data_IF_197400483680
#
_entry.id   IF_197400483680
#
_cell.length_a   1.000
_cell.length_b   1.000
_cell.length_c   1.000
_cell.angle_alpha   90.00
_cell.angle_beta   90.00
_cell.angle_gamma   90.00
#
_symmetry.space_group_name_H-M   'P 1'
#
loop_
_entity.id
_entity.type
_entity.pdbx_description
1 polymer ?
#
# COMPACT_ATOMS: atom_id res chain seq x y z
N UNK A 1 7.38 -7.76 0.49
CA UNK A 1 6.55 -7.99 1.84
C UNK A 1 6.24 -9.37 2.26
N UNK A 2 6.68 -9.19 3.28
CA UNK A 2 7.24 -10.82 4.19
C UNK A 2 5.99 -10.39 5.46
N UNK A 3 5.07 -9.92 5.72
CA UNK A 3 4.25 -9.42 7.12
C UNK A 3 3.22 -10.51 7.66
N UNK A 4 3.27 -10.92 8.59
CA UNK A 4 2.06 -12.10 9.27
C UNK A 4 2.14 -10.71 10.17
N UNK A 5 0.89 -10.49 9.84
CA UNK A 5 0.17 -9.13 10.70
C UNK A 5 -1.22 -9.95 11.75
N UNK A 6 -1.36 -8.94 12.95
CA UNK A 6 -2.10 -9.77 13.67
C UNK A 6 -2.67 -8.77 14.35
N UNK A 7 -4.24 -8.44 13.99
CA UNK A 7 -5.10 -7.19 14.61
C UNK A 7 -5.80 -7.63 15.54
N UNK A 8 -5.58 -6.99 17.08
CA UNK A 8 -6.44 -7.17 18.01
C UNK A 8 -7.23 -6.27 18.74
N UNK A 9 -8.57 -6.64 18.54
CA UNK A 9 -9.51 -5.49 18.92
C UNK A 9 -10.38 -5.29 19.95
N UNK A 10 -10.71 -4.74 20.61
CA UNK A 10 -11.55 -4.98 22.21
C UNK A 10 -13.07 -4.89 21.85
N UNK A 11 -13.47 -6.27 21.25
CA UNK A 11 -14.67 -6.19 21.32
C UNK A 11 -15.44 -6.83 22.07
N UNK A 12 -16.90 -5.99 22.53
CA UNK A 12 -18.07 -6.69 23.49
C UNK A 12 -18.14 -8.15 23.20
N UNK A 13 -18.18 -8.95 24.76
CA UNK A 13 -17.94 -10.16 24.54
C UNK A 13 -19.64 -10.61 24.11
N UNK A 14 -21.04 -9.70 24.05
CA UNK A 14 -22.24 -9.86 24.10
C UNK A 14 -22.69 -8.73 23.57
N UNK A 15 -23.85 -8.46 22.86
CA UNK A 15 -24.67 -7.42 22.59
C UNK A 15 -24.36 -6.28 23.91
N UNK A 16 -24.70 -6.81 24.98
CA UNK A 16 -25.02 -6.22 26.13
C UNK A 16 -24.36 -4.85 26.62
N UNK A 17 -24.72 -3.40 26.71
CA UNK A 17 -23.93 -2.76 27.51
C UNK A 17 -23.10 -2.70 27.83
N UNK A 18 -22.70 -3.49 28.97
CA UNK A 18 -22.08 -3.99 30.26
C UNK A 18 -21.51 -5.41 30.09
N UNK A 19 -21.30 -6.00 29.28
CA UNK A 19 -20.56 -7.07 28.81
C UNK A 19 -19.19 -6.92 28.64
N UNK A 20 -18.13 -8.00 29.41
CA UNK A 20 -16.95 -7.90 29.58
C UNK A 20 -16.56 -7.67 27.83
N UNK A 21 -15.35 -7.39 27.80
CA UNK A 21 -15.35 -7.28 26.47
C UNK A 21 -14.11 -8.30 26.24
N UNK A 22 -13.83 -8.67 24.99
CA UNK A 22 -13.86 -9.87 24.38
C UNK A 22 -12.08 -9.39 23.26
N UNK A 23 -11.15 -9.80 23.31
CA UNK A 23 -10.30 -9.55 22.23
C UNK A 23 -10.51 -10.29 20.91
N UNK A 24 -10.98 -9.66 20.06
CA UNK A 24 -11.23 -10.16 18.53
C UNK A 24 -9.92 -10.25 17.97
N UNK A 25 -9.34 -11.39 17.38
CA UNK A 25 -7.99 -11.51 16.61
C UNK A 25 -8.56 -10.90 14.82
N UNK A 26 -8.14 -10.45 14.48
CA UNK A 26 -7.83 -10.62 12.95
C UNK A 26 -6.41 -10.90 12.56
N UNK A 27 -6.14 -12.08 12.14
CA UNK A 27 -5.11 -11.95 11.36
C UNK A 27 -5.28 -11.96 9.58
N UNK A 28 -4.41 -11.42 8.91
CA UNK A 28 -3.89 -10.73 7.96
C UNK A 28 -2.46 -10.82 7.73
N UNK A 29 -2.35 -12.20 6.49
CA UNK A 29 -1.13 -12.33 5.66
C UNK A 29 -1.08 -10.86 4.53
N UNK A 30 0.27 -10.43 5.43
CA UNK A 30 0.66 -9.01 4.04
C UNK A 30 2.17 -9.53 3.28
N UNK A 31 1.72 -10.55 2.04
CA UNK A 31 2.34 -11.09 1.30
C UNK A 31 2.23 -10.07 -0.12
N UNK A 32 3.47 -9.37 -0.17
CA UNK A 32 3.75 -8.80 -1.75
C UNK A 32 5.41 -8.50 -1.48
N UNK A 33 5.97 -9.74 -1.44
CA UNK A 33 7.28 -9.67 -2.53
C UNK A 33 6.92 -10.56 -3.67
N UNK A 34 7.67 -10.30 -4.30
CA UNK A 34 6.83 -11.02 -5.93
C UNK A 34 7.54 -12.32 -6.07
N UNK A 35 7.42 -13.01 -7.03
CA UNK A 35 7.66 -14.30 -7.52
C UNK A 35 7.19 -15.40 -6.35
N UNK A 36 7.71 -15.35 -5.19
CA UNK A 36 7.82 -16.26 -4.32
C UNK A 36 7.48 -16.00 -3.10
N UNK A 37 6.49 -16.60 -2.36
CA UNK A 37 6.09 -16.27 -0.79
C UNK A 37 7.86 -16.33 -0.10
N UNK A 38 7.90 -15.45 0.31
CA UNK A 38 8.94 -15.38 1.03
C UNK A 38 9.20 -15.91 2.27
N UNK A 39 10.47 -16.67 1.76
CA UNK A 39 10.72 -17.67 2.98
C UNK A 39 10.10 -17.80 4.59
N UNK A 40 9.67 -18.78 5.26
CA UNK A 40 8.20 -18.13 6.24
C UNK A 40 10.05 -17.69 7.26
N UNK A 41 10.91 -18.14 7.64
CA UNK A 41 11.80 -17.67 8.29
C UNK A 41 12.11 -16.17 8.08
N UNK A 42 12.13 -15.42 6.67
CA UNK A 42 12.35 -13.70 6.63
C UNK A 42 10.90 -13.49 6.81
N UNK A 43 10.10 -13.67 7.73
CA UNK A 43 8.71 -13.02 7.95
C UNK A 43 8.83 -12.19 8.93
N UNK A 44 8.44 -10.94 8.72
CA UNK A 44 7.82 -10.11 10.31
C UNK A 44 6.84 -10.43 10.57
N UNK A 45 6.86 -10.10 12.17
CA UNK A 45 5.04 -10.45 12.83
C UNK A 45 5.12 -9.41 12.99
N UNK A 46 3.73 -8.51 12.78
CA UNK A 46 3.36 -7.20 12.98
C UNK A 46 2.23 -7.35 13.73
N UNK A 47 1.84 -7.00 14.99
CA UNK A 47 0.68 -7.60 16.06
C UNK A 47 0.57 -5.87 16.40
N UNK A 48 -0.96 -5.55 16.48
CA UNK A 48 -1.85 -4.28 15.79
C UNK A 48 -2.59 -4.46 17.05
N UNK A 49 -2.75 -3.31 18.56
CA UNK A 49 -3.84 -3.62 19.29
C UNK A 49 -4.72 -1.97 18.83
N UNK A 50 -5.63 -2.09 18.94
CA UNK A 50 -7.00 -1.33 18.90
C UNK A 50 -8.01 -1.30 20.10
N UNK A 51 -8.07 -0.09 20.32
CA UNK A 51 -8.95 0.35 21.92
C UNK A 51 -10.28 0.07 21.27
N UNK A 52 -10.85 -0.10 20.02
CA UNK A 52 -12.60 0.07 19.05
C UNK A 52 -12.85 -1.39 19.01
N UNK A 53 -14.17 -1.65 19.09
CA UNK A 53 -14.85 -3.18 18.29
C UNK A 53 -13.79 -3.09 16.85
N UNK A 54 -13.93 -4.39 16.14
CA UNK A 54 -13.66 -4.87 15.08
C UNK A 54 -14.48 -4.06 14.01
N UNK A 55 -14.72 -4.15 11.75
CA UNK A 55 -15.46 -3.76 11.87
C UNK A 55 -16.69 -4.73 11.82
N UNK A 56 -16.14 -5.98 11.83
CA UNK A 56 -17.43 -7.01 11.96
C UNK A 56 -18.42 -6.93 13.09
N UNK A 57 -17.74 -5.95 14.19
CA UNK A 57 -19.13 -5.84 15.36
C UNK A 57 -19.48 -4.61 15.23
N UNK A 58 -18.75 -3.47 14.73
CA UNK A 58 -18.74 -2.43 14.83
C UNK A 58 -20.00 -1.99 13.76
N UNK A 59 -19.84 -2.71 12.67
CA UNK A 59 -20.81 -2.63 11.16
C UNK A 59 -19.93 -1.39 10.44
N UNK A 60 -19.15 -0.93 10.79
CA UNK A 60 -18.16 0.06 9.98
C UNK A 60 -17.40 -0.44 8.82
N UNK A 61 -17.26 0.58 8.09
CA UNK A 61 -16.50 0.31 6.79
C UNK A 61 -15.15 -0.16 7.66
N UNK A 62 -14.64 -1.34 6.35
CA UNK A 62 -13.16 -1.38 7.01
C UNK A 62 -12.05 -0.64 6.29
N UNK A 63 -12.63 0.03 5.41
CA UNK A 63 -11.68 0.27 4.33
C UNK A 63 -11.27 2.17 4.83
N UNK A 64 -11.64 2.71 6.00
CA UNK A 64 -11.35 3.66 6.78
C UNK A 64 -11.08 3.41 8.34
N UNK A 65 -9.90 3.09 9.16
CA UNK A 65 -9.33 2.51 10.45
C UNK A 65 -10.09 4.02 11.07
N UNK A 66 -10.80 3.61 11.96
CA UNK A 66 -11.84 4.44 13.04
C UNK A 66 -10.65 5.54 13.96
N UNK A 67 -8.95 4.73 13.67
CA UNK A 67 -7.89 5.51 14.68
C UNK A 67 -6.66 4.98 14.29
N UNK A 68 -5.45 5.24 15.13
CA UNK A 68 -4.29 4.37 14.74
C UNK A 68 -4.72 3.34 15.69
N UNK A 69 -3.95 2.31 15.37
CA UNK A 69 -3.41 1.46 16.86
C UNK A 69 -2.89 2.33 17.88
N UNK A 70 -3.51 1.25 19.29
CA UNK A 70 -2.59 2.33 20.51
C UNK A 70 -1.57 1.60 20.97
N UNK A 71 -1.13 0.11 20.35
CA UNK A 71 -0.25 0.01 20.21
C UNK A 71 0.08 -1.27 19.16
N UNK A 72 1.50 -1.39 18.96
CA UNK A 72 2.03 -1.76 17.83
C UNK A 72 3.51 -2.49 18.09
N UNK A 73 3.50 -4.05 17.72
CA UNK A 73 4.53 -4.52 17.73
C UNK A 73 5.30 -5.14 16.88
N UNK A 74 6.78 -5.24 16.56
CA UNK A 74 7.13 -5.53 15.53
C UNK A 74 8.59 -6.66 15.98
N UNK A 75 7.85 -8.46 15.52
CA UNK A 75 9.22 -9.15 15.53
C UNK A 75 9.57 -9.89 14.28
N UNK A 76 10.93 -10.20 14.28
CA UNK A 76 11.62 -10.43 13.47
C UNK A 76 12.80 -11.13 13.78
N UNK A 77 13.23 -12.27 12.94
CA UNK A 77 14.58 -13.27 12.94
C UNK A 77 15.84 -12.14 11.93
N UNK A 78 16.44 -11.26 12.94
CA UNK A 78 17.97 -10.61 12.59
C UNK A 78 18.87 -11.58 11.97
N UNK A 79 19.06 -12.88 12.38
CA UNK A 79 19.78 -13.36 11.56
C UNK A 79 19.65 -13.92 9.78
N UNK A 80 18.09 -13.47 9.46
CA UNK A 80 17.67 -13.40 8.71
C UNK A 80 17.47 -12.13 7.60
N UNK A 81 18.05 -11.36 7.89
CA UNK A 81 17.90 -9.96 7.35
C UNK A 81 18.78 -9.46 6.54
N UNK A 82 19.97 -9.98 6.35
CA UNK A 82 20.58 -10.01 5.34
C UNK A 82 20.26 -11.18 3.99
N UNK A 83 19.84 -12.32 3.85
CA UNK A 83 18.73 -12.84 2.77
C UNK A 83 17.97 -12.55 2.56
N UNK A 84 16.93 -11.84 3.54
CA UNK A 84 15.88 -10.80 2.97
C UNK A 84 15.93 -9.55 2.30
N UNK A 85 17.18 -8.95 2.95
CA UNK A 85 17.85 -7.78 1.86
C UNK A 85 18.07 -8.06 0.76
N UNK A 86 18.79 -9.11 0.54
CA UNK A 86 19.37 -9.63 -0.84
C UNK A 86 18.06 -10.04 -1.80
N UNK A 87 16.80 -10.93 -1.64
CA UNK A 87 15.81 -11.32 -1.96
C UNK A 87 15.16 -10.13 -2.20
N UNK A 88 15.14 -8.80 -1.66
CA UNK A 88 14.03 -8.03 -1.56
C UNK A 88 14.71 -7.16 -2.35
N UNK A 89 15.97 -6.94 -2.53
CA UNK A 89 16.65 -5.70 -2.88
C UNK A 89 16.66 -6.14 -4.63
N UNK A 90 17.16 -7.63 -4.51
CA UNK A 90 17.29 -7.82 -6.20
C UNK A 90 16.04 -7.67 -7.15
N UNK A 91 14.90 -8.09 -6.04
CA UNK A 91 13.35 -7.94 -6.99
C UNK A 91 13.12 -6.04 -7.33
N UNK A 92 13.89 -5.28 -6.43
CA UNK A 92 13.33 -4.12 -6.33
C UNK A 92 13.84 -3.07 -7.07
N UNK A 93 15.18 -3.84 -7.63
CA UNK A 93 16.42 -3.10 -8.52
C UNK A 93 15.69 -3.47 -9.48
N UNK A 94 15.28 -5.29 -10.53
CA UNK A 94 13.79 -5.22 -11.47
C UNK A 94 13.24 -4.04 -11.78
N UNK A 95 12.42 -3.74 -11.02
CA UNK A 95 10.87 -2.72 -10.81
C UNK A 95 11.69 -1.36 -11.16
N UNK A 96 12.61 -1.21 -10.80
CA UNK A 96 13.56 0.33 -10.38
C UNK A 96 14.16 0.31 -11.89
N UNK A 97 14.89 -0.49 -12.46
CA UNK A 97 14.98 -0.55 -13.88
C UNK A 97 14.20 -0.78 -15.03
N UNK A 98 13.26 -1.02 -14.54
CA UNK A 98 12.01 -0.91 -15.49
C UNK A 98 11.38 0.29 -15.35
N UNK A 99 11.38 1.16 -14.54
CA UNK A 99 10.41 2.19 -14.36
C UNK A 99 11.55 3.77 -15.03
N UNK A 100 12.91 3.16 -14.26
CA UNK A 100 13.99 4.27 -15.08
C UNK A 100 13.76 4.15 -16.55
N UNK A 101 14.24 3.18 -17.36
CA UNK A 101 13.97 3.02 -18.57
C UNK A 101 12.64 3.23 -19.25
N UNK A 102 11.77 3.17 -18.76
CA UNK A 102 10.70 4.25 -19.32
C UNK A 102 10.87 5.40 -19.53
N UNK A 103 11.81 6.20 -18.72
CA UNK A 103 12.05 7.62 -19.49
C UNK A 103 13.26 8.09 -20.49
N UNK A 104 13.73 6.77 -20.70
CA UNK A 104 15.17 6.97 -21.88
C UNK A 104 15.05 6.29 -22.64
N UNK A 105 15.22 7.00 -23.44
CA UNK A 105 15.27 6.64 -25.65
C UNK A 105 15.40 5.17 -25.56
N UNK A 106 14.12 4.72 -26.61
CA UNK A 106 14.19 3.29 -26.54
C UNK A 106 15.27 3.14 -26.95
N UNK A 107 16.57 3.45 -27.95
CA UNK A 107 17.99 3.28 -28.25
C UNK A 107 18.35 3.02 -27.21
N UNK A 108 18.56 3.36 -26.19
CA UNK A 108 19.49 3.18 -24.80
C UNK A 108 19.07 2.25 -23.87
N UNK A 109 18.54 1.45 -24.47
CA UNK A 109 17.48 0.50 -23.90
C UNK A 109 17.88 -1.17 -24.57
N UNK A 110 18.84 -2.37 -24.16
CA UNK A 110 18.91 -3.07 -25.17
C UNK A 110 17.56 -4.26 -24.90
N UNK A 111 17.54 -5.61 -26.15
CA UNK A 111 16.84 -6.07 -26.05
C UNK A 111 16.28 -7.55 -25.16
N UNK A 112 17.50 -7.66 -24.17
CA UNK A 112 17.82 -8.25 -23.46
C UNK A 112 17.56 -7.41 -22.20
N UNK A 113 17.71 -6.30 -21.86
CA UNK A 113 17.14 -5.48 -20.81
C UNK A 113 15.57 -5.34 -20.90
N UNK A 114 15.31 -5.32 -21.53
CA UNK A 114 13.59 -5.10 -22.63
C UNK A 114 12.80 -6.26 -22.09
N UNK A 115 13.37 -7.73 -22.40
CA UNK A 115 13.00 -8.77 -22.27
C UNK A 115 13.08 -9.12 -20.58
N UNK A 116 14.08 -9.01 -20.17
CA UNK A 116 14.23 -9.32 -18.51
C UNK A 116 13.40 -7.82 -17.66
N UNK A 117 13.75 -7.14 -17.27
CA UNK A 117 12.84 -5.96 -16.75
C UNK A 117 11.58 -5.93 -16.92
N UNK A 118 11.18 -5.96 -18.21
CA UNK A 118 9.38 -6.06 -18.50
C UNK A 118 8.83 -7.29 -18.24
N UNK A 119 9.59 -8.43 -18.57
CA UNK A 119 8.73 -9.87 -18.52
C UNK A 119 9.03 -9.74 -17.13
N UNK A 120 9.83 -9.47 -16.32
CA UNK A 120 10.07 -9.92 -14.68
C UNK A 120 8.73 -8.90 -14.39
N UNK A 121 9.29 -7.27 -14.58
CA UNK A 121 8.76 -6.39 -13.54
C UNK A 121 7.32 -6.36 -13.64
N UNK A 122 7.42 -6.07 -14.68
CA UNK A 122 6.30 -5.77 -15.58
C UNK A 122 4.62 -6.64 -15.26
N UNK A 123 5.50 -8.05 -15.18
CA UNK A 123 4.01 -8.67 -14.98
C UNK A 123 3.24 -9.13 -13.55
N UNK A 124 5.00 -8.99 -12.90
CA UNK A 124 5.45 -8.93 -11.28
C UNK A 124 4.37 -8.31 -10.75
N UNK A 125 4.68 -6.21 -10.85
CA UNK A 125 3.84 -5.59 -9.88
C UNK A 125 2.09 -5.68 -10.55
N UNK A 126 1.62 -6.35 -11.16
CA UNK A 126 0.40 -5.60 -11.90
C UNK A 126 -0.39 -7.10 -11.69
N UNK A 127 0.06 -8.10 -10.47
CA UNK A 127 -0.49 -9.65 -10.57
C UNK A 127 -1.27 -9.36 -9.10
N UNK A 128 -2.23 -9.30 -8.85
CA UNK A 128 -3.13 -9.58 -7.40
C UNK A 128 -2.23 -11.05 -7.13
N UNK A 129 -1.75 -11.08 -6.18
CA UNK A 129 -1.24 -12.09 -5.41
C UNK A 129 -2.05 -13.05 -4.75
N UNK A 130 -3.11 -12.66 -4.70
CA UNK A 130 -4.17 -13.75 -4.12
C UNK A 130 -5.36 -13.90 -5.76
N UNK A 131 -4.59 -15.13 -6.14
CA UNK A 131 -5.39 -15.67 -7.40
C UNK A 131 -6.60 -16.83 -7.31
N UNK A 132 -7.42 -16.10 -6.68
CA UNK A 132 -8.70 -16.93 -7.44
C UNK A 132 -9.43 -16.34 -8.25
N UNK A 133 -8.92 -14.78 -8.36
CA UNK A 133 -9.73 -14.37 -9.49
C UNK A 133 -9.19 -13.24 -10.30
N UNK A 134 -9.82 -13.81 -11.62
CA UNK A 134 -9.43 -14.08 -12.55
C UNK A 134 -9.43 -12.28 -13.16
N UNK A 135 -8.81 -11.85 -14.10
CA UNK A 135 -9.30 -10.28 -14.83
C UNK A 135 -10.12 -10.28 -15.13
N UNK A 136 -10.95 -8.87 -14.25
CA UNK A 136 -12.24 -8.75 -14.57
C UNK A 136 -13.40 -9.30 -13.08
N UNK A 137 -12.54 -10.47 -12.71
CA UNK A 137 -13.42 -10.92 -11.22
C UNK A 137 -12.91 -10.71 -9.90
N UNK A 138 -11.67 -9.59 -10.17
CA UNK A 138 -11.13 -9.48 -8.99
C UNK A 138 -11.60 -8.55 -7.68
N UNK A 139 -12.19 -9.17 -6.74
CA UNK A 139 -12.49 -8.01 -5.52
C UNK A 139 -10.98 -8.07 -4.39
N UNK A 140 -9.59 -8.29 -5.22
CA UNK A 140 -8.89 -7.74 -4.55
C UNK A 140 -8.94 -6.58 -3.85
N UNK A 141 -8.69 -5.98 -2.51
CA UNK A 141 -8.66 -4.39 -2.49
C UNK A 141 -7.29 -3.78 -3.05
N UNK A 142 -6.35 -4.66 -2.90
CA UNK A 142 -5.16 -4.07 -3.10
C UNK A 142 -4.75 -3.93 -4.65
N UNK A 143 -6.03 -4.56 -5.55
CA UNK A 143 -5.95 -3.70 -6.80
C UNK A 143 -7.10 -2.94 -6.99
N UNK A 144 -7.57 -2.70 -6.30
CA UNK A 144 -8.79 -1.85 -6.11
C UNK A 144 -8.37 -0.61 -6.29
N UNK A 145 -9.02 0.79 -6.65
CA UNK A 145 -9.39 2.11 -6.59
C UNK A 145 -8.17 2.25 -5.12
N UNK A 146 -8.93 1.27 -3.75
CA UNK A 146 -8.30 1.44 -2.74
C UNK A 146 -6.59 0.91 -2.61
N UNK A 147 -6.11 0.71 -3.28
CA UNK A 147 -4.88 0.17 -3.02
C UNK A 147 -3.79 1.10 -2.63
N UNK A 148 -3.89 2.46 -2.85
CA UNK A 148 -3.21 3.24 -1.67
C UNK A 148 -3.20 3.20 -0.02
N UNK A 149 -4.62 2.74 0.11
CA UNK A 149 -5.54 2.79 1.59
C UNK A 149 -4.94 1.53 2.10
N UNK A 150 -4.26 0.53 1.44
CA UNK A 150 -3.44 -1.04 1.83
C UNK A 150 -1.98 -1.08 1.99
N UNK A 151 -1.43 -0.71 1.06
CA UNK A 151 -0.30 0.08 1.29
C UNK A 151 0.79 1.04 -0.10
N UNK A 152 0.61 2.08 0.46
CA UNK A 152 0.86 3.20 -0.52
C UNK A 152 2.32 2.95 -1.73
N UNK A 153 3.53 2.03 -0.86
CA UNK A 153 4.34 1.95 -1.67
C UNK A 153 4.28 1.19 -2.92
N UNK A 154 3.40 -0.08 -2.50
CA UNK A 154 2.86 -0.76 -3.60
C UNK A 154 2.00 -0.01 -4.65
N UNK A 155 1.35 0.58 -4.30
CA UNK A 155 0.63 1.59 -5.28
C UNK A 155 1.29 2.24 -6.30
N UNK A 156 2.85 3.07 -5.16
CA UNK A 156 2.98 4.11 -6.15
C UNK A 156 4.07 2.97 -7.18
N UNK A 157 4.43 1.96 -6.87
CA UNK A 157 5.19 0.99 -7.86
C UNK A 157 4.63 0.87 -8.81
N UNK A 158 3.06 0.19 -8.59
CA UNK A 158 2.04 0.10 -9.37
C UNK A 158 2.22 1.30 -10.52
N UNK A 159 1.88 2.31 -10.23
CA UNK A 159 1.64 3.63 -10.71
C UNK A 159 3.18 3.72 -11.61
N UNK A 160 3.92 3.90 -11.46
CA UNK A 160 5.03 3.88 -11.82
C UNK A 160 5.40 2.46 -13.35
N UNK A 161 4.74 1.68 -13.00
CA UNK A 161 4.74 0.20 -13.60
C UNK A 161 4.02 0.57 -14.91
N UNK A 162 2.65 1.27 -14.42
CA UNK A 162 2.12 1.51 -15.18
C UNK A 162 2.22 2.00 -16.18
N UNK A 163 2.84 3.41 -15.69
CA UNK A 163 3.43 4.26 -16.52
C UNK A 163 4.60 4.07 -17.42
N UNK A 164 5.41 2.87 -17.05
CA UNK A 164 6.40 2.46 -17.68
C UNK A 164 5.74 1.38 -19.28
N UNK A 165 4.83 0.59 -19.14
CA UNK A 165 3.76 0.28 -19.48
C UNK A 165 3.23 1.10 -20.81
N UNK A 166 2.95 1.78 -20.66
CA UNK A 166 2.46 2.52 -21.40
C UNK A 166 3.28 2.98 -22.40
N UNK A 167 3.95 3.34 -21.92
CA UNK A 167 5.39 4.13 -23.23
C UNK A 167 5.92 2.19 -23.99
N UNK A 168 6.02 1.26 -23.13
CA UNK A 168 6.67 0.26 -23.93
C UNK A 168 5.67 0.00 -24.46
N UNK A 169 4.18 -0.09 -25.05
CA UNK A 169 3.51 -1.24 -25.62
C UNK A 169 3.54 0.01 -27.47
N UNK A 170 4.39 0.77 -26.80
CA UNK A 170 4.21 2.25 -28.15
C UNK A 170 5.79 1.64 -28.50
N UNK A 171 6.57 0.62 -28.47
CA UNK A 171 7.89 0.44 -28.44
C UNK A 171 7.75 -0.47 -29.85
N UNK A 172 8.24 -0.23 -30.90
CA UNK A 172 8.35 -1.14 -31.76
C UNK A 172 9.02 -2.13 -31.84
N UNK A 173 9.87 -2.51 -30.86
CA UNK A 173 10.60 -3.71 -30.63
C UNK A 173 9.24 -4.74 -30.00
N UNK A 174 8.40 -4.41 -29.26
CA UNK A 174 7.50 -4.94 -28.40
C UNK A 174 6.82 -5.48 -29.45
N UNK A 175 5.92 -4.28 -30.30
CA UNK A 175 5.19 -4.54 -30.99
C UNK A 175 5.85 -5.52 -32.39
N UNK A 176 6.71 -5.69 -32.41
CA UNK A 176 7.06 -7.18 -33.24
C UNK A 176 6.36 -7.93 -32.75
N UNK A 177 5.64 -9.18 -33.61
CA UNK A 177 5.28 -10.62 -33.48
C UNK A 177 5.50 -11.53 -32.78
N UNK A 178 7.10 -11.92 -32.73
CA UNK A 178 8.01 -12.63 -32.49
C UNK A 178 8.41 -12.16 -31.03
N UNK A 179 8.46 -10.88 -30.60
CA UNK A 179 8.52 -10.07 -29.41
C UNK A 179 7.24 -10.65 -28.81
N UNK A 180 6.09 -9.93 -28.91
CA UNK A 180 5.04 -10.01 -28.93
C UNK A 180 4.80 -11.81 -28.76
N UNK A 181 5.26 -12.72 -29.17
CA UNK A 181 5.25 -14.37 -28.53
C UNK A 181 5.86 -14.49 -27.55
N UNK A 182 7.12 -14.14 -27.11
CA UNK A 182 8.10 -14.09 -26.61
C UNK A 182 7.64 -13.70 -25.09
N UNK A 183 6.89 -12.50 -25.09
CA UNK A 183 5.71 -11.80 -24.01
C UNK A 183 4.63 -13.04 -23.48
N UNK A 184 3.94 -13.25 -24.51
CA UNK A 184 3.12 -14.18 -24.53
C UNK A 184 3.30 -15.70 -24.16
N UNK A 185 4.58 -16.14 -24.20
CA UNK A 185 4.63 -17.66 -23.73
C UNK A 185 5.42 -17.30 -22.30
N UNK A 186 5.96 -16.72 -22.23
CA UNK A 186 6.61 -16.46 -21.13
C UNK A 186 5.95 -15.72 -19.95
N UNK A 187 4.64 -15.00 -20.25
CA UNK A 187 3.76 -14.76 -19.01
C UNK A 187 2.52 -16.07 -19.43
N UNK A 188 2.58 -17.09 -20.05
CA UNK A 188 1.49 -18.13 -19.93
C UNK A 188 2.60 -19.14 -18.73
N UNK A 189 4.06 -19.23 -19.18
CA UNK A 189 4.75 -19.97 -17.97
C UNK A 189 4.60 -19.32 -16.99
N UNK A 190 5.00 -18.43 -16.26
CA UNK A 190 4.97 -17.41 -15.34
C UNK A 190 3.31 -17.78 -14.62
N UNK A 191 2.39 -17.52 -15.49
CA UNK A 191 0.91 -18.34 -15.02
C UNK A 191 1.11 -19.65 -14.63
N UNK A 192 1.31 -20.44 -15.66
CA UNK A 192 1.14 -21.92 -15.20
C UNK A 192 2.06 -22.32 -14.02
N UNK A 193 3.09 -21.57 -13.94
CA UNK A 193 4.45 -21.91 -12.75
C UNK A 193 3.17 -21.53 -11.35
N UNK A 194 2.84 -20.30 -11.52
CA UNK A 194 2.03 -19.75 -9.96
C UNK A 194 0.98 -20.58 -9.70
N UNK A 195 0.25 -21.03 -11.12
CA UNK A 195 -0.96 -22.06 -10.55
C UNK A 195 -0.53 -23.41 -9.92
N UNK A 196 0.63 -24.15 -10.82
CA UNK A 196 1.15 -25.14 -9.80
C UNK A 196 1.60 -25.02 -8.88
N UNK A 197 1.80 -23.67 -8.43
CA UNK A 197 2.70 -23.77 -7.27
C UNK A 197 1.75 -23.55 -5.89
N UNK A 198 0.83 -23.55 -6.40
CA UNK A 198 -0.79 -22.81 -5.46
C UNK A 198 -0.23 -21.97 -4.74
N UNK A 199 0.15 -20.87 -5.66
CA UNK A 199 0.54 -19.71 -5.32
C UNK A 199 -0.14 -18.53 -4.60
N UNK A 200 -1.72 -18.84 -4.57
CA UNK A 200 -2.96 -18.56 -4.24
C UNK A 200 -2.58 -17.83 -2.84
N UNK A 201 -3.12 -16.76 -2.45
CA UNK A 201 -3.22 -16.56 -0.54
C UNK A 201 -4.76 -16.72 -1.03
N UNK A 202 -4.78 -16.95 0.17
CA UNK A 202 -6.19 -17.06 1.10
C UNK A 202 -6.20 -16.24 1.89
N UNK A 203 -6.85 -14.90 1.63
CA UNK A 203 -7.50 -14.06 2.94
C UNK A 203 -6.51 -13.13 3.56
N UNK A 204 -5.97 -11.99 2.31
CA UNK A 204 -5.51 -11.29 2.91
C UNK A 204 -6.35 -10.42 3.33
N UNK A 205 -7.18 -9.58 4.08
CA UNK A 205 -7.77 -8.63 4.52
C UNK A 205 -6.75 -7.71 5.73
N UNK A 206 -5.55 -7.37 5.09
CA UNK A 206 -4.76 -6.97 6.11
C UNK A 206 -4.66 -5.16 5.85
N UNK A 207 -6.10 -4.53 6.51
CA UNK A 207 -6.13 -3.39 6.85
C UNK A 207 -4.62 -2.55 7.24
N UNK A 208 -3.71 -1.94 6.27
CA UNK A 208 -2.59 -1.45 7.77
C UNK A 208 -3.31 0.06 7.66
N UNK A 209 -3.16 0.50 8.75
CA UNK A 209 -2.95 2.02 9.23
C UNK A 209 -1.89 2.46 8.34
N UNK A 210 -2.71 3.62 7.92
CA UNK A 210 -1.41 4.37 7.42
C UNK A 210 -0.47 5.10 8.04
N UNK A 211 0.70 5.21 7.70
CA UNK A 211 1.66 5.57 8.42
C UNK A 211 1.65 7.07 9.36
N UNK A 212 1.62 7.09 9.82
CA UNK A 212 1.62 8.57 10.56
C UNK A 212 2.60 9.36 10.02
N UNK A 213 2.52 10.65 9.28
CA UNK A 213 3.45 11.59 9.10
C UNK A 213 4.44 11.89 9.61
N UNK A 214 4.14 11.84 11.44
CA UNK A 214 5.39 11.36 12.01
C UNK A 214 6.52 10.49 11.18
N UNK A 215 6.35 9.32 11.39
CA UNK A 215 6.54 7.89 10.85
C UNK A 215 7.30 8.12 9.63
N UNK A 216 6.87 9.10 8.83
CA UNK A 216 7.07 8.75 6.98
C UNK A 216 8.06 10.44 7.58
N UNK A 217 8.73 11.01 7.85
CA UNK A 217 9.21 12.41 8.27
C UNK A 217 10.57 11.59 9.47
N UNK A 218 9.99 10.31 10.55
CA UNK A 218 11.52 9.79 10.87
C UNK A 218 12.03 9.13 9.37
N UNK A 219 11.44 7.96 8.77
CA UNK A 219 12.27 7.73 7.76
C UNK A 219 12.95 8.55 6.50
N UNK A 220 12.22 9.63 6.46
CA UNK A 220 12.83 10.54 5.47
C UNK A 220 13.93 10.79 5.97
N UNK A 221 14.14 11.19 7.68
CA UNK A 221 15.15 11.59 8.05
C UNK A 221 16.48 10.52 7.47
N UNK A 222 16.03 9.30 8.24
CA UNK A 222 16.67 8.34 8.00
C UNK A 222 17.58 8.33 6.91
N UNK A 223 16.81 8.25 5.51
CA UNK A 223 17.19 8.43 4.27
C UNK A 223 18.51 9.54 4.15
N UNK A 224 17.56 10.71 4.27
CA UNK A 224 18.70 12.19 3.91
C UNK A 224 19.84 12.01 4.69
N UNK A 225 19.75 11.62 5.76
CA UNK A 225 21.22 11.05 6.62
C UNK A 225 21.99 9.70 6.19
N UNK A 226 21.28 9.42 5.85
CA UNK A 226 22.22 7.45 4.98
C UNK A 226 22.90 8.33 3.96
N UNK A 227 22.19 8.92 3.10
CA UNK A 227 22.67 9.46 1.67
C UNK A 227 23.81 10.56 1.95
N UNK A 228 23.56 11.28 2.91
CA UNK A 228 24.71 12.52 3.25
C UNK A 228 25.87 11.63 3.11
N UNK A 229 26.08 10.58 5.04
CA UNK A 229 26.89 9.72 5.01
C UNK A 229 27.80 9.66 4.07
N UNK A 230 27.09 8.13 2.90
CA UNK A 230 27.75 7.53 2.14
C UNK A 230 28.30 8.70 1.18
N UNK A 231 28.14 9.98 0.80
CA UNK A 231 27.99 10.50 -0.09
C UNK A 231 29.17 11.43 0.37
N UNK A 232 29.50 12.13 1.65
CA UNK A 232 30.25 12.51 2.37
C UNK A 232 31.83 11.40 2.28
N UNK A 233 31.58 9.88 2.73
CA UNK A 233 32.36 9.23 2.40
C UNK A 233 33.28 8.98 1.19
N UNK A 234 32.18 8.87 0.12
CA UNK A 234 32.47 9.03 -1.48
C UNK A 234 33.77 9.86 -1.77
N UNK A 235 32.81 11.05 -0.98
CA UNK A 235 33.37 12.24 -1.68
C UNK A 235 34.80 12.76 -0.89
N UNK A 236 35.14 11.67 -0.03
CA UNK A 236 36.64 12.11 0.91
C UNK A 236 37.81 11.17 0.16
N UNK A 237 37.24 9.59 0.04
CA UNK A 237 37.85 8.77 -1.08
C UNK A 237 38.44 9.08 -2.24
N UNK A 238 37.51 10.27 -3.07
CA UNK A 238 38.07 11.44 -4.43
C UNK A 238 39.30 12.27 -4.03
N UNK A 239 38.58 12.58 -2.88
CA UNK A 239 39.87 13.79 -2.27
C UNK A 239 41.12 13.25 -1.87
N UNK A 240 41.27 11.70 -1.11
CA UNK A 240 42.45 10.94 -0.75
C UNK A 240 42.96 10.52 -2.19
N UNK A 241 42.06 10.21 -2.87
CA UNK A 241 42.66 9.90 -4.31
C UNK A 241 43.51 10.96 -5.13
N UNK A 242 43.34 12.14 -4.83
CA UNK A 242 43.60 13.81 -5.28
C UNK A 242 44.98 14.04 -4.69
N UNK A 243 44.58 13.85 -3.20
CA UNK A 243 45.83 14.51 -3.02
C UNK A 243 47.17 12.99 -2.84
N UNK A 244 46.53 12.01 -3.08
CA UNK A 244 48.06 10.28 -3.54
C UNK A 244 48.36 11.06 -4.54
N UNK A 245 48.07 11.25 -5.51
CA UNK A 245 47.80 11.84 -7.43
C UNK A 245 48.77 13.05 -7.23
N UNK A 246 48.74 13.11 -8.55
CA UNK A 246 49.17 14.38 -9.19
C UNK A 246 48.12 15.72 -9.26
N UNK A 247 47.51 16.00 -8.06
CA UNK A 247 46.12 16.85 -7.74
C UNK A 247 44.95 16.59 -8.08
N UNK A 248 43.93 17.72 -8.34
CA UNK A 248 43.32 17.16 -8.63
C UNK A 248 42.26 17.20 -10.36
N UNK A 249 42.28 16.73 -10.97
CA UNK A 249 41.85 16.50 -12.05
C UNK A 249 40.53 16.40 -13.10
N UNK A 250 40.04 16.45 -14.28
CA UNK A 250 38.87 16.20 -14.53
C UNK A 250 38.07 14.98 -13.92
N UNK A 251 38.72 13.77 -14.35
CA UNK A 251 38.41 12.72 -13.84
C UNK A 251 37.74 12.92 -11.86
N UNK A 252 38.55 13.26 -11.57
CA UNK A 252 37.98 13.97 -10.22
C UNK A 252 36.47 14.80 -10.44
N UNK A 253 36.80 15.66 -10.81
CA UNK A 253 35.57 16.28 -11.42
C UNK A 253 34.39 15.14 -11.61
N UNK A 254 34.63 14.17 -12.61
CA UNK A 254 33.76 13.58 -13.19
C UNK A 254 33.08 12.90 -12.31
N UNK A 255 33.94 11.84 -11.53
CA UNK A 255 33.96 10.62 -10.24
C UNK A 255 33.06 11.20 -9.14
N UNK A 256 32.69 13.46 -9.42
CA UNK A 256 32.20 13.94 -8.18
C UNK A 256 30.73 13.99 -9.02
N UNK A 257 30.72 14.40 -9.99
CA UNK A 257 29.04 14.21 -10.59
C UNK A 257 28.58 12.22 -10.40
N UNK A 258 29.14 11.63 -10.74
CA UNK A 258 28.92 10.49 -10.44
C UNK A 258 28.55 9.82 -9.12
N UNK A 259 29.20 10.58 -8.47
CA UNK A 259 28.79 10.15 -6.98
C UNK A 259 26.91 11.04 -6.58
N UNK A 260 26.94 12.06 -6.76
CA UNK A 260 25.87 13.28 -7.14
C UNK A 260 24.70 12.27 -7.66
N UNK A 261 25.18 11.87 -9.29
CA UNK A 261 23.81 10.93 -9.68
C UNK A 261 23.40 9.79 -9.13
N UNK A 262 24.44 8.63 -8.66
CA UNK A 262 24.05 7.68 -8.12
C UNK A 262 23.23 8.24 -6.51
N UNK A 263 23.34 9.11 -5.42
CA UNK A 263 23.17 9.47 -4.99
C UNK A 263 21.50 10.30 -5.29
N UNK A 264 21.35 10.12 -6.01
CA UNK A 264 19.90 10.95 -6.72
C UNK A 264 19.20 10.09 -7.10
N UNK A 265 19.48 8.50 -7.70
CA UNK A 265 18.76 7.65 -7.71
C UNK A 265 18.60 6.85 -6.46
N UNK A 266 19.70 6.31 -5.52
CA UNK A 266 19.33 6.07 -4.23
C UNK A 266 18.11 6.69 -3.79
N UNK A 267 18.05 8.23 -3.51
CA UNK A 267 16.73 9.39 -2.94
C UNK A 267 15.26 8.34 -4.29
N UNK A 268 15.93 9.02 -5.34
CA UNK A 268 14.74 8.42 -6.12
C UNK A 268 14.16 6.47 -5.16
N UNK A 269 14.69 6.37 -5.35
CA UNK A 269 14.58 4.19 -4.88
C UNK A 269 14.46 4.39 -3.15
N UNK A 270 14.75 5.70 -2.46
CA UNK A 270 14.15 5.52 -0.92
C UNK A 270 13.15 6.34 -0.61
N UNK A 271 12.40 7.47 -1.41
CA UNK A 271 11.34 7.91 -1.32
C UNK A 271 10.33 7.12 -1.88
N UNK A 272 10.08 6.22 -2.78
CA UNK A 272 9.34 4.89 -3.16
C UNK A 272 9.18 3.97 -1.79
N UNK A 273 10.03 3.91 -1.30
CA UNK A 273 10.35 2.86 0.11
C UNK A 273 9.56 3.50 1.47
N UNK A 274 9.56 4.82 1.63
CA UNK A 274 9.15 5.70 2.62
C UNK A 274 7.69 5.23 3.28
N UNK A 275 6.89 5.12 2.24
CA UNK A 275 5.23 4.51 2.63
C UNK A 275 5.11 3.20 2.54
N UNK A 276 6.16 2.13 3.18
CA UNK A 276 6.11 0.89 2.31
C UNK A 276 5.78 0.53 4.27
N UNK A 277 4.38 -0.14 4.39
CA UNK A 277 3.59 -0.46 5.48
C UNK A 277 4.33 -2.18 5.65
N UNK A 278 5.11 -2.51 4.57
CA UNK A 278 4.98 -3.89 4.59
C UNK A 278 6.71 -4.20 4.51
N UNK A 279 7.34 -3.48 5.73
CA UNK A 279 8.48 -3.74 6.58
C UNK A 279 8.63 -2.86 7.54
N UNK A 280 9.29 -3.29 8.41
CA UNK A 280 9.78 -2.43 9.46
C UNK A 280 10.63 -1.47 9.37
N UNK A 281 10.66 -0.32 10.62
CA UNK A 281 11.42 0.61 10.72
C UNK A 281 12.96 -0.25 10.45
N UNK A 282 13.90 -1.37 11.16
CA UNK A 282 14.54 -2.11 10.83
C UNK A 282 15.09 -2.56 9.68
N UNK A 283 14.25 -3.06 9.03
CA UNK A 283 14.65 -3.13 8.03
C UNK A 283 14.11 -2.56 6.99
N UNK A 284 13.58 -1.31 7.33
CA UNK A 284 13.83 0.11 5.93
C UNK A 284 15.30 0.72 6.32
N UNK A 285 15.78 0.68 7.19
CA UNK A 285 16.54 0.91 7.57
C UNK A 285 17.70 0.46 6.94
N UNK A 286 17.98 -0.94 7.06
CA UNK A 286 18.80 -1.75 6.31
C UNK A 286 18.13 -1.60 4.53
N UNK A 287 17.36 -1.79 3.99
CA UNK A 287 17.06 -1.70 3.24
C UNK A 287 17.85 -0.01 2.41
N UNK A 288 17.87 1.08 3.19
CA UNK A 288 18.28 2.58 2.82
C UNK A 288 19.52 2.20 2.95
N UNK A 289 20.37 1.79 3.93
CA UNK A 289 21.79 1.15 4.18
C UNK A 289 22.03 0.56 2.67
N UNK A 290 21.77 -0.20 2.43
CA UNK A 290 21.96 -1.74 1.33
C UNK A 290 21.70 -1.05 0.20
N UNK A 291 20.97 0.29 -0.12
CA UNK A 291 20.83 0.97 -1.59
C UNK A 291 21.69 1.92 -1.41
N UNK A 292 22.14 2.60 0.13
CA UNK A 292 23.64 3.68 -0.06
C UNK A 292 24.93 3.51 -0.87
N UNK A 293 24.80 1.79 -0.37
CA UNK A 293 26.53 1.74 -0.91
C UNK A 293 26.62 1.91 -2.17
N UNK A 294 25.93 2.18 -3.09
CA UNK A 294 26.05 1.93 -4.90
C UNK A 294 26.87 3.59 -4.95
N UNK A 295 26.67 4.58 -3.74
CA UNK A 295 27.02 6.46 -3.77
C UNK A 295 28.75 6.00 -4.14
N UNK A 296 29.49 4.99 -3.25
CA UNK A 296 30.44 4.98 -3.38
C UNK A 296 30.89 4.18 -4.82
N UNK A 297 32.09 4.43 -5.47
CA UNK A 297 33.03 3.37 -6.60
C UNK A 297 32.98 2.62 -6.14
N UNK A 298 32.68 1.71 -7.55
CA UNK A 298 33.09 0.17 -7.10
C UNK A 298 34.43 0.17 -6.93
N UNK A 299 35.03 0.92 -7.59
CA UNK A 299 36.62 0.44 -6.90
C UNK A 299 37.10 0.27 -5.31
N UNK A 300 36.02 1.28 -5.10
CA UNK A 300 36.59 1.42 -3.34
C UNK A 300 35.53 0.36 -2.64
N UNK A 301 34.87 0.15 -2.88
CA UNK A 301 33.82 -1.23 -2.35
C UNK A 301 33.41 -2.39 -2.66
N UNK A 302 34.23 -2.56 -3.80
CA UNK A 302 33.64 -3.90 -4.47
C UNK A 302 32.39 -4.42 -5.31
N UNK A 303 31.97 -5.02 -5.99
CA UNK A 303 30.89 -5.60 -6.15
C UNK A 303 29.74 -5.78 -5.12
N UNK A 304 28.63 -5.40 -5.20
CA UNK A 304 27.10 -5.69 -4.22
C UNK A 304 27.12 -7.35 -4.54
N UNK A 305 26.15 -7.56 -3.47
CA UNK A 305 25.85 -8.89 -3.40
C UNK A 305 24.84 -8.96 -4.50
N UNK A 306 24.06 -7.93 -4.37
CA UNK A 306 23.23 -7.79 -5.49
C UNK A 306 23.65 -7.02 -6.32
N UNK A 307 23.17 -8.27 -7.61
CA UNK A 307 23.83 -7.46 -9.28
C UNK A 307 23.13 -6.39 -9.78
N UNK A 308 22.24 -6.36 -9.52
CA UNK A 308 21.43 -5.16 -9.96
C UNK A 308 21.48 -3.87 -9.33
N UNK A 309 22.26 -3.66 -8.34
CA UNK A 309 22.24 -2.55 -7.51
C UNK A 309 23.51 -1.64 -8.25
N UNK A 310 24.28 -2.69 -8.61
CA UNK A 310 25.27 -2.26 -9.59
C UNK A 310 25.48 -1.96 -11.00
N UNK A 311 24.41 -2.62 -11.60
CA UNK A 311 23.88 -2.22 -13.09
C UNK A 311 23.38 -1.01 -12.76
N UNK A 312 22.21 -0.80 -11.59
CA UNK A 312 21.80 0.38 -11.88
C UNK A 312 22.78 1.74 -11.44
N UNK A 313 23.47 1.20 -10.77
CA UNK A 313 24.87 2.45 -10.54
C UNK A 313 25.73 2.86 -11.17
N UNK A 314 25.76 2.19 -12.89
CA UNK A 314 26.81 2.35 -13.73
C UNK A 314 25.78 2.69 -14.74
N UNK A 315 24.11 2.52 -14.98
CA UNK A 315 23.41 3.47 -15.58
C UNK A 315 22.93 5.11 -14.78
N UNK A 316 23.43 5.20 -13.92
CA UNK A 316 23.31 6.29 -12.84
C UNK A 316 24.59 7.57 -13.30
N UNK A 317 25.81 7.16 -13.17
CA UNK A 317 26.87 7.48 -13.39
C UNK A 317 26.93 7.87 -14.82
N UNK A 318 26.58 6.69 -15.93
CA UNK A 318 26.35 6.85 -17.36
C UNK A 318 25.57 8.06 -18.02
N UNK A 319 24.17 7.63 -17.07
CA UNK A 319 23.40 8.99 -17.42
C UNK A 319 23.63 10.77 -17.41
N UNK A 320 23.81 11.20 -18.80
CA UNK A 320 23.23 12.91 -18.48
C UNK A 320 22.18 13.26 -18.80
N UNK A 321 21.44 13.79 -18.27
CA UNK A 321 20.39 14.68 -18.75
C UNK A 321 20.78 16.38 -18.96
N UNK A 322 21.21 16.70 -19.97
CA UNK A 322 21.34 18.11 -20.15
C UNK A 322 20.51 19.21 -19.00
N UNK A 323 19.79 19.27 -18.99
CA UNK A 323 18.88 20.03 -17.85
C UNK A 323 19.37 20.16 -16.30
N UNK A 324 19.44 18.84 -16.25
CA UNK A 324 20.22 18.39 -15.07
C UNK A 324 21.24 17.34 -14.47
N UNK A 325 22.21 17.09 -14.65
CA UNK A 325 23.62 16.50 -15.48
C UNK A 325 23.81 15.89 -14.03
N UNK A 326 23.72 16.13 -13.13
CA UNK A 326 24.21 16.43 -11.65
C UNK A 326 23.42 15.30 -10.54
N UNK A 327 21.98 15.02 -11.71
CA UNK A 327 20.87 15.04 -10.70
C UNK A 327 19.32 14.72 -11.86
N UNK A 328 19.82 13.44 -12.72
CA UNK A 328 18.84 12.79 -13.21
C UNK A 328 17.33 12.39 -13.38
N UNK A 329 17.55 11.85 -11.98
CA UNK A 329 16.55 11.40 -11.10
C UNK A 329 15.75 12.47 -10.29
N UNK A 330 15.91 13.57 -10.05
CA UNK A 330 15.15 14.43 -9.69
C UNK A 330 13.55 14.34 -9.93
N UNK A 331 13.24 14.42 -11.40
CA UNK A 331 11.81 14.34 -11.92
C UNK A 331 11.23 13.35 -11.48
N UNK A 332 11.68 11.88 -11.42
CA UNK A 332 11.37 10.83 -10.73
C UNK A 332 10.83 10.65 -9.25
N UNK A 333 11.63 11.44 -8.09
CA UNK A 333 11.91 11.99 -6.82
C UNK A 333 10.35 12.88 -6.75
N UNK A 334 10.41 13.67 -7.68
CA UNK A 334 9.28 14.90 -7.95
C UNK A 334 7.89 13.99 -8.21
N UNK A 335 7.65 13.24 -8.95
CA UNK A 335 6.78 12.77 -9.57
C UNK A 335 5.92 11.58 -8.66
N UNK A 336 7.32 10.89 -7.75
CA UNK A 336 6.65 10.09 -6.43
C UNK A 336 6.31 11.21 -5.35
N UNK A 337 7.02 12.06 -4.98
CA UNK A 337 6.75 12.89 -3.55
C UNK A 337 5.05 13.38 -4.47
N UNK A 338 4.65 13.84 -5.62
CA UNK A 338 3.81 14.69 -5.76
C UNK A 338 2.54 13.54 -6.14
N UNK A 339 2.67 11.99 -6.69
CA UNK A 339 2.00 10.87 -6.06
C UNK A 339 1.36 10.84 -4.60
N UNK A 340 2.22 10.69 -3.70
CA UNK A 340 2.37 10.48 -2.68
C UNK A 340 1.08 11.42 -1.83
N UNK A 341 1.71 12.88 -2.35
CA UNK A 341 1.09 14.02 -1.68
C UNK A 341 -0.13 14.10 -2.44
N UNK A 342 -0.53 14.25 -3.72
CA UNK A 342 -2.40 13.72 -3.89
C UNK A 342 -3.28 12.75 -3.32
N UNK A 343 -2.20 11.58 -3.40
CA UNK A 343 -3.54 10.85 -2.69
C UNK A 343 -3.43 10.78 -1.14
N UNK A 344 -2.41 11.37 -0.58
CA UNK A 344 -3.13 11.79 0.83
C UNK A 344 -3.41 12.55 1.20
N UNK A 345 -4.21 13.61 0.24
CA UNK A 345 -5.00 15.07 0.34
C UNK A 345 -6.52 13.92 -0.27
N UNK A 346 -6.44 13.03 -1.20
CA UNK A 346 -7.46 12.42 -1.01
C UNK A 346 -8.19 11.13 0.02
N UNK A 347 -6.79 10.90 0.85
CA UNK A 347 -7.32 9.91 1.65
C UNK A 347 -8.01 10.74 2.81
N UNK A 348 -7.33 12.06 3.40
CA UNK A 348 -7.25 12.82 4.65
C UNK A 348 -8.87 13.10 4.16
N UNK A 349 -9.28 13.37 2.98
CA UNK A 349 -10.80 14.00 2.39
C UNK A 349 -11.81 13.16 2.86
N UNK A 350 -11.71 11.40 2.68
CA UNK A 350 -12.38 10.24 2.78
C UNK A 350 -12.28 10.04 4.33
N UNK A 351 -11.20 9.99 5.17
CA UNK A 351 -11.00 9.77 6.19
C UNK A 351 -12.23 10.79 7.34
N UNK A 352 -12.46 12.27 6.83
CA UNK A 352 -13.02 13.27 7.44
C UNK A 352 -14.31 13.18 7.09
N UNK A 353 -14.70 12.88 5.87
CA UNK A 353 -16.16 12.28 5.41
C UNK A 353 -16.56 11.31 6.06
N UNK A 354 -15.82 9.81 6.27
CA UNK A 354 -15.99 8.98 6.81
C UNK A 354 -16.01 9.07 8.73
N UNK A 355 -15.21 10.28 9.13
CA UNK A 355 -15.85 10.59 10.54
C UNK A 355 -16.95 11.37 10.46
N UNK A 356 -17.60 12.21 9.91
CA UNK A 356 -18.82 13.29 9.49
C UNK A 356 -19.93 12.29 9.48
N UNK A 357 -19.68 10.94 8.88
CA UNK A 357 -21.20 9.99 8.04
C UNK A 357 -21.35 9.37 9.45
N UNK A 358 -20.16 9.03 10.51
CA UNK A 358 -19.89 8.49 11.90
C UNK A 358 -20.64 9.10 12.80
N UNK A 359 -20.15 10.21 12.90
CA UNK A 359 -20.54 11.37 14.36
C UNK A 359 -22.26 11.45 13.68
N UNK A 360 -22.82 11.32 12.18
CA UNK A 360 -24.04 11.72 11.99
C UNK A 360 -24.82 10.47 12.51
N UNK A 361 -24.52 9.33 12.30
CA UNK A 361 -24.86 8.05 12.65
C UNK A 361 -25.25 7.64 13.95
N UNK A 362 -23.96 7.76 14.99
CA UNK A 362 -23.97 7.65 16.46
C UNK A 362 -24.90 9.19 16.77
N UNK A 363 -25.32 10.35 16.60
CA UNK A 363 -26.16 11.58 16.59
C UNK A 363 -27.71 11.22 16.28
N UNK A 364 -27.70 10.26 15.36
CA UNK A 364 -29.14 9.94 15.26
C UNK A 364 -29.58 8.41 14.97
N UNK A 365 -28.85 7.57 15.56
CA UNK A 365 -29.20 6.85 16.26
C UNK A 365 -28.68 6.27 17.30
N UNK A 366 -29.12 4.69 17.57
CA UNK A 366 -29.20 3.86 18.95
C UNK A 366 -28.46 2.83 18.18
N UNK A 367 -27.46 1.86 19.23
CA UNK A 367 -27.39 0.84 18.43
C UNK A 367 -27.99 -0.26 19.41
N UNK A 368 -28.97 -1.54 18.68
CA UNK A 368 -29.61 -1.90 18.99
C UNK A 368 -28.92 -3.47 19.33
N UNK A 369 -29.69 -4.15 20.48
CA UNK A 369 -29.14 -4.79 21.08
C UNK A 369 -29.45 -6.41 20.32
N UNK A 370 -28.58 -7.56 19.71
CA UNK A 370 -29.24 -8.31 18.79
C UNK A 370 -30.56 -9.14 19.33
N UNK A 371 -31.28 -8.66 20.65
CA UNK A 371 -32.04 -9.56 21.11
C UNK A 371 -33.17 -8.33 21.30
N UNK A 372 -33.19 -7.21 21.09
CA UNK A 372 -34.16 -6.01 21.00
C UNK A 372 -34.61 -6.29 19.27
N UNK A 373 -34.40 -6.86 18.44
CA UNK A 373 -34.30 -6.36 16.97
C UNK A 373 -36.21 -7.24 16.51
N UNK A 374 -36.49 -6.58 15.98
CA UNK A 374 -38.19 -7.16 15.47
C UNK A 374 -37.38 -8.64 14.98
N UNK A 375 -37.84 -9.95 14.99
CA UNK A 375 -37.71 -11.46 14.83
C UNK A 375 -38.53 -10.49 12.86
N UNK A 376 -37.93 -11.17 11.89
CA UNK A 376 -38.16 -11.18 10.79
C UNK A 376 -38.15 -10.07 9.91
N UNK A 377 -37.59 -8.98 10.61
CA UNK A 377 -37.65 -7.77 9.94
C UNK A 377 -36.44 -7.61 8.78
N UNK A 378 -36.65 -6.54 7.50
CA UNK A 378 -35.54 -6.38 6.52
C UNK A 378 -34.95 -5.19 6.84
N UNK A 379 -33.87 -5.25 5.91
CA UNK A 379 -33.40 -3.93 6.07
C UNK A 379 -33.66 -2.79 4.97
N UNK A 380 -34.26 -1.63 5.39
CA UNK A 380 -34.85 -0.86 4.16
C UNK A 380 -33.69 -0.60 3.26
N UNK A 381 -32.39 -0.90 3.17
CA UNK A 381 -31.61 -0.41 2.37
C UNK A 381 -31.18 -1.46 1.54
N UNK A 382 -30.74 -3.21 2.17
CA UNK A 382 -29.93 -3.79 1.17
C UNK A 382 -31.38 -5.10 0.64
N UNK A 383 -32.77 -4.40 1.50
CA UNK A 383 -33.53 -5.58 1.48
C UNK A 383 -33.81 -7.86 2.00
N UNK A 384 -32.56 -7.16 2.54
CA UNK A 384 -32.15 -8.64 3.33
C UNK A 384 -32.56 -8.50 4.81
N UNK A 385 -32.93 -9.71 5.48
CA UNK A 385 -32.99 -10.23 6.46
C UNK A 385 -32.02 -9.69 7.29
N UNK A 386 -32.32 -9.19 8.81
CA UNK A 386 -31.04 -9.51 9.68
C UNK A 386 -30.82 -10.50 10.22
N UNK A 387 -32.06 -11.30 10.54
CA UNK A 387 -32.68 -13.09 11.02
C UNK A 387 -33.31 -13.75 10.57
N UNK A 388 -33.34 -15.31 10.11
CA UNK A 388 -33.89 -15.93 9.47
C UNK A 388 -35.11 -16.51 10.43
N UNK A 389 -34.85 -16.68 11.75
CA UNK A 389 -35.83 -16.96 13.11
C UNK A 389 -35.54 -16.18 14.53
N UNK A 390 -36.59 -16.71 15.53
CA UNK A 390 -36.56 -15.47 16.65
C UNK A 390 -35.37 -15.32 16.88
N UNK A 391 -34.90 -13.61 17.47
CA UNK A 391 -33.59 -13.49 18.10
C UNK A 391 -33.26 -14.46 18.93
N UNK A 392 -32.38 -14.73 18.74
CA UNK A 392 -31.37 -15.77 19.70
C UNK A 392 -31.17 -17.30 19.37
N UNK A 393 -31.73 -18.04 17.86
CA UNK A 393 -30.90 -19.22 17.52
C UNK A 393 -30.15 -18.92 16.57
N UNK A 394 -28.88 -19.47 17.63
CA UNK A 394 -27.35 -20.02 16.80
C UNK A 394 -27.82 -20.42 15.43
N UNK A 395 -26.31 -19.67 14.40
CA UNK A 395 -26.00 -19.77 13.39
C UNK A 395 -26.58 -20.57 12.65
N UNK A 396 -26.88 -19.50 11.34
CA UNK A 396 -26.39 -20.45 9.99
C UNK A 396 -26.05 -18.88 9.30
N UNK A 397 -25.84 -19.45 7.97
CA UNK A 397 -24.58 -17.94 7.26
C UNK A 397 -25.59 -16.95 7.06
N UNK A 398 -25.68 -16.47 7.54
CA UNK A 398 -26.44 -14.91 7.26
C UNK A 398 -26.47 -14.52 6.02
N UNK A 399 -27.45 -13.92 5.44
CA UNK A 399 -27.41 -13.57 4.04
C UNK A 399 -26.97 -12.40 4.29
N UNK A 400 -26.90 -11.26 5.15
CA UNK A 400 -26.60 -10.04 5.71
C UNK A 400 -25.34 -9.69 6.57
N UNK A 401 -24.60 -9.51 6.06
CA UNK A 401 -22.99 -9.23 7.03
C UNK A 401 -21.64 -9.30 5.89
N UNK A 402 -20.57 -9.25 6.68
CA UNK A 402 -19.17 -9.90 6.46
C UNK A 402 -19.06 -10.87 6.45
N UNK A 403 -18.76 -11.82 5.61
CA UNK A 403 -18.40 -13.20 5.31
C UNK A 403 -17.24 -13.35 6.67
N UNK A 404 -17.61 -14.28 7.53
CA UNK A 404 -16.76 -14.79 8.69
C UNK A 404 -17.35 -14.26 9.60
N UNK A 405 -18.14 -13.14 9.94
CA UNK A 405 -18.07 -12.47 11.13
C UNK A 405 -19.71 -13.25 11.52
N UNK A 406 -19.51 -14.02 12.96
CA UNK A 406 -19.94 -14.63 13.29
C UNK A 406 -21.86 -14.20 13.61
N UNK A 407 -21.72 -12.80 13.79
CA UNK A 407 -23.39 -12.03 14.42
C UNK A 407 -23.96 -11.68 13.27
N UNK A 408 -23.65 -11.60 12.09
CA UNK A 408 -24.64 -10.68 10.68
C UNK A 408 -23.96 -9.69 10.74
N UNK A 409 -24.82 -8.55 10.66
CA UNK A 409 -24.82 -7.05 10.09
C UNK A 409 -25.01 -6.22 11.41
N UNK A 410 -24.58 -5.63 12.01
CA UNK A 410 -24.96 -5.00 13.76
C UNK A 410 -26.52 -3.81 13.13
N UNK A 411 -26.55 -3.65 13.68
CA UNK A 411 -28.58 -3.37 13.42
C UNK A 411 -28.28 -1.58 14.50
N UNK A 412 -28.62 -0.47 13.91
CA UNK A 412 -29.41 0.72 14.70
C UNK A 412 -30.84 0.92 14.37
N UNK A 413 -31.50 1.66 15.57
CA UNK A 413 -32.60 1.94 15.55
C UNK A 413 -32.55 3.69 15.44
N UNK A 414 -33.42 4.33 14.59
CA UNK A 414 -33.20 5.85 14.60
C UNK A 414 -33.75 6.59 15.42
N UNK A 415 -33.01 7.14 16.32
CA UNK A 415 -33.69 7.98 17.54
C UNK A 415 -35.35 8.49 17.43
N UNK A 416 -35.33 8.93 16.00
CA UNK A 416 -36.70 9.94 15.75
C UNK A 416 -37.90 8.83 15.65
N UNK A 417 -37.81 8.65 14.22
CA UNK A 417 -38.93 7.25 13.97
C UNK A 417 -38.61 6.06 14.01
N UNK A 418 -38.04 5.68 14.72
CA UNK A 418 -37.85 4.30 15.06
C UNK A 418 -37.33 3.65 13.92
N UNK A 419 -37.52 3.30 12.70
CA UNK A 419 -36.34 2.75 11.87
C UNK A 419 -35.23 1.81 12.28
N UNK A 420 -35.38 0.34 11.95
CA UNK A 420 -34.36 -0.11 11.98
C UNK A 420 -33.05 -0.84 10.56
N UNK A 421 -31.87 -0.19 10.65
CA UNK A 421 -31.26 0.06 9.78
C UNK A 421 -29.75 -0.77 9.93
N UNK A 422 -29.52 -1.48 9.12
CA UNK A 422 -28.07 -1.75 9.22
C UNK A 422 -26.94 -1.24 9.17
N UNK A 423 -26.26 -1.10 10.17
CA UNK A 423 -24.98 0.05 10.26
C UNK A 423 -24.50 0.30 9.45
N UNK A 424 -23.89 -0.66 8.74
CA UNK A 424 -23.33 -0.98 7.43
C UNK A 424 -23.82 -0.40 6.53
N UNK A 425 -25.31 -0.78 6.16
CA UNK A 425 -25.79 -0.46 4.80
C UNK A 425 -26.17 1.00 5.14
N UNK A 426 -26.78 1.87 6.71
CA UNK A 426 -26.85 3.24 6.68
C UNK A 426 -25.86 3.93 6.21
N UNK A 427 -24.37 3.52 6.86
CA UNK A 427 -23.01 4.26 6.25
C UNK A 427 -23.34 4.07 4.63
N UNK A 428 -23.31 3.19 3.81
CA UNK A 428 -23.33 3.30 2.90
C UNK A 428 -24.13 3.89 1.86
N UNK A 429 -25.18 3.84 2.38
CA UNK A 429 -26.24 4.71 2.28
C UNK A 429 -25.89 6.60 2.01
N UNK A 430 -25.72 6.31 3.11
CA UNK A 430 -25.10 8.24 3.35
C UNK A 430 -23.94 8.54 2.34
N UNK A 431 -23.02 7.69 2.19
CA UNK A 431 -22.03 7.44 1.37
C UNK A 431 -22.82 8.50 -0.29
N UNK A 432 -23.80 7.43 -0.71
CA UNK A 432 -23.99 7.12 -2.04
C UNK A 432 -24.87 8.66 -1.94
N UNK A 433 -25.77 8.88 -0.99
CA UNK A 433 -26.52 9.91 -1.21
C UNK A 433 -25.82 11.75 -1.09
N UNK A 434 -24.47 11.41 -0.27
CA UNK A 434 -23.39 12.67 0.17
C UNK A 434 -22.67 13.19 -1.72
N UNK A 435 -22.70 11.71 -2.18
CA UNK A 435 -21.93 11.96 -3.31
C UNK A 435 -23.56 12.40 -4.28
N UNK A 436 -24.27 12.46 -4.12
CA UNK A 436 -25.41 13.22 -5.28
C UNK A 436 -26.21 13.99 -4.48
N UNK A 437 -25.16 14.99 -3.75
CA UNK A 437 -26.09 16.46 -3.46
C UNK A 437 -27.45 16.04 -2.69
N UNK A 438 -28.03 15.20 -2.20
CA UNK A 438 -29.43 14.81 -2.06
C UNK A 438 -29.72 15.23 -0.67
N UNK A 439 -31.14 15.51 -0.20
CA UNK A 439 -31.42 15.24 1.09
C UNK A 439 -31.32 13.92 1.73
N UNK A 440 -30.59 14.25 3.06
CA UNK A 440 -30.44 13.01 4.01
C UNK A 440 -31.64 12.95 4.50
N UNK A 441 -32.35 11.64 4.16
CA UNK A 441 -33.56 11.27 4.51
C UNK A 441 -32.92 9.75 5.19
N UNK A 442 -34.44 9.43 6.41
CA UNK A 442 -34.23 8.24 6.96
C UNK A 442 -34.74 6.40 5.45
N UNK A 443 -33.89 6.15 5.60
CA UNK A 443 -34.09 5.09 4.23
C UNK A 443 -35.24 4.44 4.40
N UNK A 444 -35.72 3.88 6.06
CA UNK A 444 -37.07 3.35 6.11
C UNK A 444 -38.08 3.90 5.45
N UNK A 445 -38.41 5.33 6.39
CA UNK A 445 -39.58 5.90 6.12
C UNK A 445 -39.46 7.37 5.72
N UNK A 446 -38.22 8.07 5.19
CA UNK A 446 -37.73 9.30 4.29
C UNK A 446 -37.92 10.26 5.40
N UNK A 447 -37.84 10.17 6.63
CA UNK A 447 -37.86 11.41 7.79
C UNK A 447 -36.39 11.77 7.80
N UNK A 448 -36.88 13.79 7.47
CA UNK A 448 -35.54 14.07 7.56
C UNK A 448 -34.57 13.84 8.44
N UNK A 449 -33.05 13.93 8.27
CA UNK A 449 -32.10 13.25 9.29
C UNK A 449 -31.40 14.95 8.95
N UNK A 450 -30.61 15.43 10.10
CA UNK A 450 -29.90 17.02 10.59
C UNK A 450 -28.95 16.70 9.75
N UNK A 451 -29.02 17.83 8.83
CA UNK A 451 -27.83 18.19 7.69
C UNK A 451 -26.79 18.68 8.26
N UNK A 452 -26.95 20.08 9.21
CA UNK A 452 -26.10 20.33 9.55
C UNK A 452 -24.95 20.51 10.09
N UNK A 453 -24.60 19.20 11.01
CA UNK A 453 -23.46 18.12 11.30
C UNK A 453 -22.72 17.46 10.21
N UNK A 454 -23.60 17.42 9.09
CA UNK A 454 -23.04 15.95 8.46
C UNK A 454 -22.24 17.43 7.50
N UNK A 455 -22.97 18.51 6.54
CA UNK A 455 -22.62 19.42 5.71
C UNK A 455 -21.51 20.62 6.56
N UNK A 456 -21.57 20.43 8.05
CA UNK A 456 -20.06 21.37 8.62
C UNK A 456 -18.91 20.69 8.43
N UNK A 457 -19.17 19.50 8.64
CA UNK A 457 -18.13 18.50 8.40
C UNK A 457 -17.56 18.18 7.25
N UNK A 458 -18.80 17.65 6.08
CA UNK A 458 -17.78 17.77 4.33
C UNK A 458 -17.73 19.11 3.97
N UNK A 459 -18.33 20.21 4.44
CA UNK A 459 -17.82 21.47 3.75
C UNK A 459 -16.82 22.05 4.25
N UNK A 460 -16.08 21.86 5.43
CA UNK A 460 -15.27 22.76 5.93
C UNK A 460 -13.86 22.13 5.05
N UNK A 461 -14.17 21.37 4.27
CA UNK A 461 -12.74 20.94 3.53
C UNK A 461 -12.94 20.65 1.77
N UNK A 462 -14.14 20.79 1.36
CA UNK A 462 -14.10 21.05 0.09
C UNK A 462 -12.76 21.65 -0.59
N UNK A 463 -12.10 21.05 -1.72
CA UNK A 463 -11.36 21.88 -2.48
C UNK A 463 -11.30 23.70 -3.29
N UNK A 464 -12.40 23.82 -3.01
CA UNK A 464 -12.64 25.13 -3.19
C UNK A 464 -12.65 26.36 -2.56
N UNK A 465 -12.55 26.08 -0.84
CA UNK A 465 -12.62 26.96 -0.18
C UNK A 465 -10.98 27.38 1.05
N UNK A 466 -9.85 26.83 -0.30
CA UNK A 466 -8.94 27.39 -0.27
C UNK A 466 -7.89 27.75 -1.11
#
# INVERSE_FOLDING_TARGET
MCIKHAQFYSCPASARPKAPKRRHRVTANILCSHIFPCPASQWEKRTSFYDYMCPGCSGEFPAVPRGTPSHDEWHRDDLQDNAWAQSYMTEYCHSVLLWIRSRFPSDDVTNKEIVEAWSRSFFMERRCKEDDHRVGVCSCEANSPLTFYYNPATAARKHLTDKATEKTETDRRIQNPTMHSLFSFRHTLLSGFCQAQNLYFKGGLSRQPLFSNKLVESRRKTLDDDIRIHSEAASVLVMENAESGTGWTDAHTLEASFISRRANLVKFMGEVLLHDNGISNSRFSLAVTVICSIIKPIVYRGPSTVEGLDNLAEIASSTDQALMPDKPFMGFVQLIQKYYHDRTEEWNTEVIAYKARRSLVDSVSVDVDDWEGPAGQVCPVCEKKYYDETPGTMFRDLDHGVPGCPLGEPMVRMKKCRCHIGKRCLFQWLTNKAAGNKELTCPGCKEPLPQVAFKLVETSFSPGNL
#
